data_IF_325533847254
#
_entry.id   IF_325533847254
#
_cell.length_a   1.000
_cell.length_b   1.000
_cell.length_c   1.000
_cell.angle_alpha   90.00
_cell.angle_beta   90.00
_cell.angle_gamma   90.00
#
_symmetry.space_group_name_H-M   'P 1'
#
loop_
_entity.id
_entity.type
_entity.pdbx_description
1 polymer ?
#
# COMPACT_ATOMS: atom_id res chain seq x y z
N UNK A 1 -25.88 -41.19 8.34
CA UNK A 1 -24.95 -42.15 8.53
C UNK A 1 -23.16 -41.87 7.96
N UNK A 2 -22.39 -42.11 8.59
CA UNK A 2 -20.86 -41.77 8.89
C UNK A 2 -20.38 -43.14 8.54
N UNK A 3 -19.62 -42.94 7.64
CA UNK A 3 -18.71 -44.00 7.06
C UNK A 3 -17.36 -43.98 7.85
N UNK A 4 -16.52 -44.44 7.62
CA UNK A 4 -15.22 -45.07 7.92
C UNK A 4 -13.85 -43.73 7.35
N UNK A 5 -13.77 -42.73 8.21
CA UNK A 5 -12.95 -41.91 6.91
C UNK A 5 -13.48 -40.38 7.06
N UNK A 6 -15.09 -40.23 7.52
CA UNK A 6 -15.48 -39.19 7.34
C UNK A 6 -15.38 -38.34 8.92
N UNK A 7 -14.94 -36.99 8.89
CA UNK A 7 -14.81 -36.19 10.02
C UNK A 7 -15.98 -36.05 10.68
N UNK A 8 -15.73 -36.34 11.87
CA UNK A 8 -16.88 -35.80 12.70
C UNK A 8 -16.93 -34.99 13.76
N UNK A 9 -15.64 -34.30 14.09
CA UNK A 9 -15.53 -33.60 14.85
C UNK A 9 -14.19 -32.71 14.36
N UNK A 10 -14.40 -31.26 14.26
CA UNK A 10 -12.89 -30.33 14.30
C UNK A 10 -12.60 -30.04 15.59
N UNK A 11 -11.26 -30.32 15.73
CA UNK A 11 -10.92 -29.35 17.23
C UNK A 11 -9.65 -28.15 16.44
N UNK A 12 -9.98 -27.01 17.42
CA UNK A 12 -9.08 -26.17 16.84
C UNK A 12 -8.51 -25.68 18.20
N UNK A 13 -7.34 -25.05 17.90
CA UNK A 13 -6.65 -24.53 18.92
C UNK A 13 -6.74 -22.93 19.03
N UNK A 14 -7.24 -22.26 19.05
CA UNK A 14 -7.28 -20.68 18.99
C UNK A 14 -6.23 -20.09 19.09
N UNK A 15 -4.53 -20.40 19.84
CA UNK A 15 -3.16 -20.14 19.70
C UNK A 15 -2.46 -20.28 18.40
N UNK A 16 -3.00 -21.31 17.69
CA UNK A 16 -2.77 -21.52 16.09
C UNK A 16 -3.35 -20.55 15.04
N UNK A 17 -3.97 -20.09 15.36
CA UNK A 17 -4.70 -19.35 14.21
C UNK A 17 -4.28 -18.42 13.68
N UNK A 18 -3.77 -18.01 12.12
CA UNK A 18 -3.13 -17.23 11.71
C UNK A 18 -4.63 -16.40 10.26
N UNK A 19 -3.76 -14.98 9.92
CA UNK A 19 -4.63 -14.50 9.23
C UNK A 19 -3.87 -15.00 7.99
N UNK A 20 -4.23 -15.42 6.98
CA UNK A 20 -4.02 -15.67 5.43
C UNK A 20 -4.12 -14.68 4.65
N UNK A 21 -3.01 -14.20 4.01
CA UNK A 21 -3.82 -12.95 3.27
C UNK A 21 -3.08 -13.35 1.97
N UNK A 22 -3.08 -12.59 0.58
CA UNK A 22 -2.80 -12.79 -0.41
C UNK A 22 -2.16 -11.48 -1.33
N UNK A 23 -0.86 -11.45 -1.63
CA UNK A 23 -0.29 -9.83 -2.06
C UNK A 23 0.29 -10.42 -3.58
N UNK A 24 -0.03 -9.24 -3.97
CA UNK A 24 0.19 -9.15 -5.01
C UNK A 24 1.81 -9.49 -5.87
N UNK A 25 2.12 -10.52 -6.67
CA UNK A 25 3.45 -10.97 -7.39
C UNK A 25 5.02 -9.88 -7.14
N UNK A 26 3.90 -8.81 -8.04
CA UNK A 26 5.14 -7.13 -7.90
C UNK A 26 5.53 -6.74 -6.75
N UNK A 27 4.76 -6.61 -5.75
CA UNK A 27 4.76 -6.32 -4.31
C UNK A 27 5.66 -7.37 -3.27
N UNK A 28 4.99 -8.80 -3.57
CA UNK A 28 5.68 -9.76 -3.00
C UNK A 28 7.08 -9.55 -2.27
N UNK A 29 8.37 -9.00 -3.31
CA UNK A 29 9.42 -9.22 -3.36
C UNK A 29 10.12 -8.43 -2.32
N UNK A 30 8.75 -7.37 -1.75
CA UNK A 30 9.39 -5.97 -0.50
C UNK A 30 9.43 -7.08 0.75
N UNK A 31 8.35 -8.30 0.61
CA UNK A 31 7.91 -8.96 2.27
C UNK A 31 9.18 -9.90 2.59
N UNK A 32 9.11 -9.77 4.15
CA UNK A 32 9.86 -9.86 4.53
C UNK A 32 9.61 -10.63 6.38
N UNK A 33 9.78 -11.93 6.27
CA UNK A 33 9.43 -12.58 7.97
C UNK A 33 9.89 -11.45 8.80
N UNK A 34 8.73 -11.59 10.08
CA UNK A 34 9.12 -10.61 10.95
C UNK A 34 8.44 -8.90 10.64
N UNK A 35 8.36 -8.83 9.52
CA UNK A 35 7.44 -7.47 9.30
C UNK A 35 6.25 -7.05 10.05
N UNK A 36 6.26 -6.26 10.20
CA UNK A 36 4.92 -6.00 10.97
C UNK A 36 3.90 -5.47 10.06
N UNK A 37 2.29 -6.28 10.10
CA UNK A 37 1.42 -5.67 9.71
C UNK A 37 0.49 -5.14 10.68
N UNK A 38 -0.82 -4.40 10.29
CA UNK A 38 -1.93 -3.98 10.78
C UNK A 38 -3.17 -4.86 10.00
N UNK A 39 -4.12 -5.65 10.83
CA UNK A 39 -5.03 -6.33 10.66
C UNK A 39 -5.97 -5.32 11.03
N UNK A 40 -7.11 -5.91 10.18
CA UNK A 40 -8.59 -5.40 10.53
C UNK A 40 -9.44 -6.58 9.85
N UNK A 41 -10.31 -6.51 11.26
CA UNK A 41 -11.40 -8.03 10.98
C UNK A 41 -13.00 -7.42 10.15
N UNK A 42 -13.37 -8.21 9.36
CA UNK A 42 -14.78 -7.66 8.37
C UNK A 42 -15.27 -7.44 9.83
N UNK A 43 -15.81 -8.34 10.65
CA UNK A 43 -16.47 -7.96 11.79
C UNK A 43 -16.20 -6.89 13.11
N UNK A 44 -15.26 -6.64 12.70
CA UNK A 44 -14.60 -5.39 13.86
C UNK A 44 -14.35 -4.21 13.17
N UNK A 45 -14.88 -3.86 11.81
CA UNK A 45 -14.36 -2.70 10.75
C UNK A 45 -13.51 -1.04 11.70
N UNK A 46 -14.15 -1.10 12.77
CA UNK A 46 -13.10 0.14 13.23
C UNK A 46 -12.14 -0.28 14.44
N UNK A 47 -11.70 -1.63 14.60
CA UNK A 47 -10.81 -2.14 15.33
C UNK A 47 -9.72 -2.34 14.35
N UNK A 48 -8.38 -1.91 15.03
CA UNK A 48 -7.19 -2.67 14.12
C UNK A 48 -6.07 -3.19 15.39
N UNK A 49 -5.90 -4.72 14.86
CA UNK A 49 -5.16 -5.59 15.59
C UNK A 49 -3.96 -5.42 14.76
N UNK A 50 -2.29 -6.17 15.68
CA UNK A 50 -1.18 -5.68 15.10
C UNK A 50 -0.93 -7.46 15.09
N UNK A 51 -0.36 -7.46 13.81
CA UNK A 51 0.59 -8.75 13.41
C UNK A 51 1.84 -8.69 12.53
N UNK A 52 2.12 -9.58 12.76
CA UNK A 52 4.03 -10.27 12.28
C UNK A 52 3.66 -11.33 11.13
N UNK A 53 4.58 -10.28 10.16
CA UNK A 53 4.36 -11.95 9.09
C UNK A 53 5.10 -12.90 9.62
N UNK A 54 4.68 -13.94 9.97
CA UNK A 54 5.42 -15.42 10.12
C UNK A 54 5.40 -16.28 9.30
N UNK A 55 5.07 -16.66 8.13
CA UNK A 55 5.38 -17.12 7.03
C UNK A 55 5.05 -16.50 5.58
N UNK A 56 5.42 -16.88 4.30
CA UNK A 56 5.29 -16.45 3.20
C UNK A 56 5.68 -17.80 2.34
N UNK A 57 4.74 -17.82 1.66
CA UNK A 57 4.48 -18.55 0.34
C UNK A 57 5.76 -18.93 -0.43
N UNK A 58 5.91 -19.94 -0.58
CA UNK A 58 7.11 -20.45 -1.97
C UNK A 58 6.74 -20.30 -3.41
N UNK A 59 5.51 -20.97 -3.25
CA UNK A 59 4.45 -20.42 -4.77
C UNK A 59 3.46 -19.60 -4.63
N UNK A 60 3.74 -18.86 -6.48
CA UNK A 60 2.89 -18.01 -6.35
C UNK A 60 1.65 -18.46 -6.68
N UNK A 61 0.14 -18.29 -6.59
CA UNK A 61 -0.93 -18.59 -7.57
C UNK A 61 -0.37 -17.58 -8.92
N UNK A 62 -0.69 -18.94 -9.74
CA UNK A 62 -0.14 -18.24 -11.71
C UNK A 62 -1.71 -18.46 -12.40
N UNK A 63 -3.00 -17.85 -11.46
CA UNK A 63 -4.09 -17.08 -12.04
C UNK A 63 -4.46 -16.51 -11.66
N UNK A 64 -4.26 -15.71 -10.16
CA UNK A 64 -4.64 -14.53 -9.84
C UNK A 64 -2.77 -13.90 -9.47
N UNK A 65 -2.01 -13.79 -9.64
CA UNK A 65 -0.35 -13.60 -9.77
C UNK A 65 0.12 -13.12 -8.15
N UNK A 66 -0.87 -13.86 -7.43
CA UNK A 66 -0.44 -13.51 -6.27
C UNK A 66 0.17 -14.82 -5.10
N UNK A 67 1.00 -13.92 -4.17
CA UNK A 67 1.78 -14.80 -3.09
C UNK A 67 1.23 -14.70 -2.31
N UNK A 68 0.66 -16.12 -1.24
CA UNK A 68 0.24 -16.02 0.09
C UNK A 68 1.06 -15.91 1.12
N UNK A 69 1.12 -15.74 2.22
CA UNK A 69 1.74 -14.64 3.53
C UNK A 69 0.50 -14.97 4.50
N UNK A 70 1.12 -15.79 5.77
CA UNK A 70 0.52 -15.71 6.79
C UNK A 70 0.75 -15.12 7.95
N UNK A 71 -0.10 -14.48 8.77
CA UNK A 71 0.65 -13.18 10.13
C UNK A 71 -0.16 -14.38 11.37
N UNK A 72 1.15 -14.00 12.23
CA UNK A 72 0.27 -14.13 13.31
C UNK A 72 -0.80 -12.83 14.22
N UNK A 73 -1.45 -13.01 15.07
CA UNK A 73 -2.05 -11.60 15.24
C UNK A 73 -1.64 -11.42 16.74
N UNK A 74 -0.99 -10.69 17.20
CA UNK A 74 -0.57 -10.15 18.83
C UNK A 74 -1.61 -10.10 19.75
N UNK A 75 -3.56 -9.60 19.36
CA UNK A 75 -4.34 -8.44 19.89
C UNK A 75 -5.47 -9.34 19.36
N UNK A 76 -5.06 -9.80 19.01
CA UNK A 76 -6.85 -10.37 18.14
C UNK A 76 -7.81 -10.38 19.41
N UNK A 77 -8.87 -10.55 18.98
CA UNK A 77 -10.41 -10.99 19.97
C UNK A 77 -9.72 -12.88 20.13
N UNK A 78 -9.76 -13.20 21.26
CA UNK A 78 -10.21 -14.81 21.01
C UNK A 78 -11.06 -15.17 20.85
N UNK A 79 -12.28 -14.39 20.24
CA UNK A 79 -13.53 -14.87 19.52
C UNK A 79 -13.57 -14.60 18.06
N UNK A 80 -12.38 -14.80 17.57
CA UNK A 80 -12.08 -14.75 16.14
C UNK A 80 -12.88 -16.46 15.06
N UNK A 81 -13.98 -16.32 14.13
CA UNK A 81 -14.20 -17.29 13.58
C UNK A 81 -13.36 -17.91 12.38
N UNK A 82 -13.20 -18.88 12.16
CA UNK A 82 -12.27 -19.56 11.45
C UNK A 82 -12.88 -19.10 9.97
N UNK A 83 -12.31 -18.44 8.62
CA UNK A 83 -12.87 -18.55 7.65
C UNK A 83 -13.20 -17.07 7.58
N UNK A 84 -13.05 -16.30 8.74
CA UNK A 84 -13.74 -15.00 8.36
C UNK A 84 -12.48 -13.85 7.54
N UNK A 85 -13.62 -12.77 6.97
CA UNK A 85 -12.38 -11.95 6.22
C UNK A 85 -11.68 -10.82 6.99
N UNK A 86 -10.02 -10.59 6.65
CA UNK A 86 -9.39 -9.61 7.04
C UNK A 86 -8.44 -8.99 5.85
N UNK A 87 -8.40 -7.54 5.98
CA UNK A 87 -8.08 -6.91 5.73
C UNK A 87 -6.54 -6.94 6.58
N UNK A 88 -5.04 -6.51 5.17
CA UNK A 88 -3.88 -7.09 6.56
C UNK A 88 -2.99 -5.66 5.01
N UNK A 89 -2.69 -4.90 6.19
CA UNK A 89 -1.30 -3.54 5.73
C UNK A 89 -0.78 -4.25 6.05
N UNK A 90 0.62 -4.46 5.88
CA UNK A 90 2.07 -4.94 6.07
C UNK A 90 2.97 -3.43 5.20
N UNK A 91 3.60 -3.34 6.70
CA UNK A 91 4.31 -2.21 6.76
C UNK A 91 5.85 -2.77 5.68
N UNK A 92 6.27 -2.36 4.39
CA UNK A 92 7.61 -2.99 3.62
C UNK A 92 8.66 -1.83 3.72
N UNK A 93 8.41 -0.49 4.57
CA UNK A 93 9.57 0.06 4.64
C UNK A 93 9.10 1.60 5.43
N UNK A 94 10.20 2.10 5.71
CA UNK A 94 9.54 3.66 6.20
C UNK A 94 10.72 4.58 6.02
N UNK A 95 10.78 6.21 5.73
CA UNK A 95 11.15 7.06 5.37
C UNK A 95 11.10 7.79 5.87
N UNK A 96 12.41 8.95 7.05
CA UNK A 96 12.62 9.54 7.77
C UNK A 96 11.55 10.63 7.58
N UNK A 97 11.84 11.21 6.08
CA UNK A 97 11.64 12.53 5.24
C UNK A 97 11.48 11.62 3.63
N UNK A 98 10.41 12.08 3.70
CA UNK A 98 9.92 12.30 1.96
C UNK A 98 9.24 12.91 1.34
N UNK A 99 9.24 13.73 0.23
CA UNK A 99 8.42 14.57 -0.83
C UNK A 99 7.46 13.38 -1.65
N UNK A 100 6.32 13.44 -0.94
CA UNK A 100 5.29 12.99 -1.49
C UNK A 100 4.12 13.66 -2.49
N UNK A 101 3.78 13.56 -3.77
CA UNK A 101 2.80 13.75 -4.55
C UNK A 101 1.51 12.71 -4.80
N UNK A 102 0.49 13.19 -5.01
CA UNK A 102 -0.47 12.42 -5.69
C UNK A 102 -0.25 11.96 -6.90
N UNK A 103 -0.56 10.62 -7.12
CA UNK A 103 -0.13 9.90 -8.40
C UNK A 103 -1.22 10.27 -9.50
N UNK A 104 -2.08 10.71 -9.29
CA UNK A 104 -3.17 12.37 -10.21
C UNK A 104 -2.83 13.10 -10.74
N UNK A 105 -1.77 13.60 -10.21
CA UNK A 105 -0.99 14.61 -10.77
C UNK A 105 0.51 14.67 -11.30
N UNK A 106 0.71 12.86 -11.97
CA UNK A 106 1.59 12.91 -12.65
C UNK A 106 1.39 12.41 -13.84
N UNK A 107 2.13 13.02 -14.93
CA UNK A 107 1.29 12.44 -16.42
C UNK A 107 2.56 11.96 -17.01
N UNK A 108 1.95 10.83 -17.90
CA UNK A 108 2.70 9.71 -18.37
C UNK A 108 3.82 8.94 -17.44
N UNK A 109 2.85 8.62 -16.39
CA UNK A 109 3.80 7.54 -15.06
C UNK A 109 3.93 6.39 -16.22
N UNK A 110 5.39 5.92 -15.30
CA UNK A 110 5.86 5.02 -15.67
C UNK A 110 5.90 3.51 -14.82
N UNK A 111 6.22 4.16 -14.06
CA UNK A 111 6.29 3.69 -12.19
C UNK A 111 7.41 4.32 -12.11
N UNK A 112 8.52 4.83 -12.42
CA UNK A 112 9.29 5.67 -12.55
C UNK A 112 9.62 6.51 -12.76
N UNK A 113 9.45 6.92 -13.51
CA UNK A 113 9.12 8.65 -14.63
C UNK A 113 7.75 9.31 -14.49
N UNK A 114 8.25 10.27 -15.08
CA UNK A 114 6.84 11.12 -15.45
C UNK A 114 6.83 12.64 -15.10
N UNK A 115 6.10 12.95 -15.66
CA UNK A 115 6.04 14.75 -15.76
C UNK A 115 4.94 14.81 -15.21
N UNK A 116 5.35 16.25 -14.37
CA UNK A 116 4.34 16.88 -13.21
C UNK A 116 4.11 18.47 -13.71
N UNK A 117 3.60 19.45 -13.28
CA UNK A 117 3.37 20.50 -13.23
C UNK A 117 3.82 21.17 -11.97
N UNK A 118 5.07 22.10 -12.45
CA UNK A 118 5.44 22.99 -11.18
C UNK A 118 5.54 24.29 -11.21
N UNK A 119 5.30 25.06 -10.48
CA UNK A 119 5.68 26.08 -10.27
C UNK A 119 6.78 27.08 -9.82
N UNK A 120 7.99 27.32 -10.87
CA UNK A 120 8.82 28.56 -10.46
C UNK A 120 8.63 29.79 -10.91
N UNK A 121 9.28 30.85 -10.08
CA UNK A 121 9.35 32.02 -10.04
C UNK A 121 8.23 32.41 -10.69
N UNK A 122 6.66 32.01 -10.17
CA UNK A 122 5.55 32.05 -9.85
C UNK A 122 4.94 31.65 -11.36
N UNK A 123 5.61 30.87 -12.45
CA UNK A 123 4.73 30.48 -13.65
C UNK A 123 4.87 28.93 -13.16
N UNK A 124 4.09 28.69 -14.28
CA UNK A 124 3.83 27.29 -14.50
C UNK A 124 4.38 26.48 -15.23
N UNK A 125 5.39 25.87 -15.22
CA UNK A 125 6.42 24.79 -15.87
C UNK A 125 6.39 23.59 -16.16
N UNK A 126 6.81 22.81 -16.66
CA UNK A 126 6.78 20.88 -16.77
C UNK A 126 8.09 20.67 -15.74
N UNK A 127 8.39 19.37 -15.43
CA UNK A 127 9.20 18.94 -14.72
C UNK A 127 9.27 17.88 -14.96
N UNK A 128 9.77 16.82 -15.40
CA UNK A 128 10.28 15.26 -15.27
C UNK A 128 11.14 15.05 -14.59
N UNK A 129 10.16 14.44 -13.24
CA UNK A 129 10.78 13.50 -12.24
C UNK A 129 10.87 12.02 -12.27
N UNK A 130 11.61 11.91 -11.56
CA UNK A 130 12.07 10.41 -10.47
C UNK A 130 11.49 9.79 -10.16
N UNK A 131 11.06 8.99 -9.64
CA UNK A 131 9.82 8.53 -8.31
C UNK A 131 10.14 7.02 -7.73
N UNK A 132 10.12 7.08 -6.69
CA UNK A 132 10.26 5.88 -5.53
C UNK A 132 9.35 5.24 -4.94
N UNK A 133 9.28 5.10 -3.64
CA UNK A 133 7.80 4.66 -2.87
C UNK A 133 6.75 5.01 -3.32
N UNK A 134 5.81 3.77 -3.24
CA UNK A 134 4.38 4.51 -3.43
C UNK A 134 3.77 4.32 -2.13
N UNK A 135 2.45 4.97 -1.36
CA UNK A 135 2.28 4.66 -0.31
C UNK A 135 0.66 4.50 -0.45
N UNK A 136 0.11 3.47 0.63
CA UNK A 136 -1.66 3.17 0.81
C UNK A 136 -2.23 4.37 0.30
N UNK A 137 -1.76 5.79 -0.07
CA UNK A 137 -3.21 6.69 0.05
C UNK A 137 -2.96 7.21 -1.48
N UNK A 138 -2.34 6.24 -2.23
CA UNK A 138 -2.12 6.97 -3.54
C UNK A 138 -1.03 7.69 -4.23
N UNK A 139 -0.01 8.14 -3.20
CA UNK A 139 1.03 9.80 -3.39
C UNK A 139 2.37 8.56 -3.70
N UNK A 140 3.20 9.01 -3.89
CA UNK A 140 4.33 8.58 -4.92
C UNK A 140 5.38 9.45 -4.13
N UNK A 141 6.68 9.14 -3.94
CA UNK A 141 7.84 9.47 -3.47
C UNK A 141 9.02 10.53 -4.69
N UNK A 142 9.10 11.23 -4.77
CA UNK A 142 10.00 11.80 -5.80
C UNK A 142 11.36 12.18 -5.06
N UNK A 143 11.99 11.28 -6.02
CA UNK A 143 13.22 11.19 -5.65
C UNK A 143 14.54 12.24 -6.35
N UNK A 144 14.15 13.09 -7.50
CA UNK A 144 14.87 13.21 -8.17
C UNK A 144 14.25 14.16 -9.10
N UNK A 145 14.66 14.99 -9.85
CA UNK A 145 14.28 15.66 -10.91
C UNK A 145 13.50 17.64 -10.70
N UNK A 146 13.07 17.43 -9.03
CA UNK A 146 12.61 18.62 -9.32
C UNK A 146 13.65 19.78 -8.80
N UNK A 147 13.39 20.72 -9.38
CA UNK A 147 14.29 21.98 -9.38
C UNK A 147 14.10 22.87 -8.16
N UNK A 148 15.10 23.39 -7.64
CA UNK A 148 15.65 24.27 -6.76
C UNK A 148 14.57 25.57 -6.57
N UNK A 149 13.42 25.31 -5.25
CA UNK A 149 12.52 26.16 -5.34
C UNK A 149 11.08 25.97 -5.67
N UNK A 150 11.12 25.08 -6.45
CA UNK A 150 9.89 24.54 -7.23
C UNK A 150 8.81 24.08 -6.44
N UNK A 151 7.56 24.29 -6.39
CA UNK A 151 6.40 23.48 -6.17
C UNK A 151 5.73 23.06 -6.74
N UNK A 152 5.18 21.98 -6.63
CA UNK A 152 4.63 20.84 -7.63
C UNK A 152 2.95 21.13 -7.23
N UNK A 153 2.16 21.05 -8.60
CA UNK A 153 0.88 21.45 -8.58
C UNK A 153 0.14 20.00 -8.12
N UNK A 154 -0.62 19.76 -7.23
CA UNK A 154 -0.97 18.63 -7.06
C UNK A 154 -2.30 18.51 -7.39
N UNK A 155 -3.26 19.22 -8.22
CA UNK A 155 -4.40 19.66 -9.06
C UNK A 155 -4.27 20.21 -10.24
N UNK A 156 -3.83 19.76 -10.72
CA UNK A 156 -3.58 20.73 -12.55
C UNK A 156 -4.72 21.38 -12.60
N UNK A 157 -5.01 22.68 -12.96
CA UNK A 157 -6.05 23.36 -13.43
C UNK A 157 -6.29 23.60 -14.54
N UNK A 158 -7.87 23.66 -15.03
CA UNK A 158 -8.31 23.54 -16.33
C UNK A 158 -7.04 24.66 -17.29
N UNK A 159 -7.16 24.30 -18.55
CA UNK A 159 -6.21 25.48 -19.31
C UNK A 159 -4.86 25.72 -18.81
N UNK A 160 -4.06 24.64 -17.92
CA UNK A 160 -2.80 25.00 -17.76
C UNK A 160 -1.74 24.93 -18.89
N UNK A 161 -1.16 25.76 -19.13
CA UNK A 161 0.01 26.15 -20.03
C UNK A 161 0.89 26.78 -19.40
N UNK A 162 2.03 26.24 -19.95
CA UNK A 162 3.88 26.82 -20.30
C UNK A 162 3.87 27.68 -19.78
N UNK A 163 4.67 28.96 -18.86
CA UNK A 163 5.07 29.92 -18.64
C UNK A 163 3.56 30.69 -18.02
N UNK A 164 2.88 29.87 -18.15
CA UNK A 164 1.51 31.22 -17.46
C UNK A 164 1.81 31.05 -15.65
N UNK A 165 1.43 32.07 -15.55
CA UNK A 165 1.04 32.81 -14.06
C UNK A 165 0.59 31.98 -13.33
N UNK A 166 1.20 30.94 -12.35
CA UNK A 166 0.40 30.60 -11.14
C UNK A 166 0.30 31.76 -9.64
N UNK A 167 -0.77 31.68 -8.94
CA UNK A 167 -0.97 32.09 -7.90
C UNK A 167 -0.97 30.86 -6.84
N UNK A 168 -0.18 30.83 -5.85
CA UNK A 168 -0.44 30.01 -4.66
C UNK A 168 -1.60 30.24 -4.19
N UNK A 169 -2.68 29.68 -3.91
CA UNK A 169 -3.81 29.70 -3.33
C UNK A 169 -3.64 29.01 -1.77
N UNK A 170 -4.14 29.37 -0.76
CA UNK A 170 -3.98 28.24 0.84
C UNK A 170 -5.56 27.21 0.08
N UNK A 171 -4.80 26.18 0.11
CA UNK A 171 -5.80 24.58 0.42
C UNK A 171 -6.42 24.57 1.11
N UNK A 172 -7.93 24.62 0.52
CA UNK A 172 -9.29 24.14 1.46
C UNK A 172 -8.96 22.94 2.61
#
# INVERSE_FOLDING_TARGET
VVKAGDPVLTLIDPATVWIQAYVDEERAGQLALGQPGTIRLRSQPAAEFRGTIARIGIESDRVNEERRVWLTCADCPAEMFLGEQAEVRILTGTRATALMVPELAITGFDGHRGTVWTVVDGRLTRAELTFGARDDRGRVEVIGGLPEGAMIVARVPKGAAEGRRARIGEAP
#
